data_IF_654822588286
#
_entry.id   IF_654822588286
#
_cell.length_a   1.000
_cell.length_b   1.000
_cell.length_c   1.000
_cell.angle_alpha   90.00
_cell.angle_beta   90.00
_cell.angle_gamma   90.00
#
_symmetry.space_group_name_H-M   'P 1'
#
loop_
_entity.id
_entity.type
_entity.pdbx_description
1 polymer ?
#
# COMPACT_ATOMS: atom_id res chain seq x y z
N UNK A 1 17.80 16.98 -27.67
CA UNK A 1 16.66 15.89 -26.75
C UNK A 1 16.34 14.71 -27.64
N UNK A 2 16.60 13.14 -26.89
CA UNK A 2 16.40 12.16 -27.50
C UNK A 2 15.18 11.60 -26.90
N UNK A 3 14.34 11.61 -27.78
CA UNK A 3 13.33 10.99 -27.51
C UNK A 3 13.52 9.55 -27.94
N UNK A 4 13.42 9.04 -26.47
CA UNK A 4 13.35 7.13 -26.95
C UNK A 4 12.20 6.79 -27.09
N UNK A 5 12.37 5.74 -28.06
CA UNK A 5 11.14 5.17 -28.50
C UNK A 5 10.04 5.07 -27.40
N UNK A 6 10.01 5.25 -26.02
CA UNK A 6 9.48 4.92 -24.95
C UNK A 6 8.31 6.10 -24.40
N UNK A 7 8.50 6.84 -24.86
CA UNK A 7 7.46 8.99 -24.74
C UNK A 7 8.07 9.56 -24.16
N UNK A 8 7.63 10.48 -23.86
CA UNK A 8 7.87 11.49 -22.86
C UNK A 8 7.36 10.84 -20.88
N UNK A 9 8.32 11.06 -20.31
CA UNK A 9 8.04 10.49 -19.09
C UNK A 9 6.94 11.30 -18.83
N UNK A 10 5.89 10.49 -17.73
CA UNK A 10 4.48 10.93 -17.10
C UNK A 10 4.95 11.52 -16.07
N UNK A 11 4.16 13.02 -15.60
CA UNK A 11 4.51 12.90 -14.03
C UNK A 11 3.88 12.03 -13.05
N UNK A 12 4.62 12.33 -12.06
CA UNK A 12 4.72 11.28 -10.86
C UNK A 12 3.07 11.56 -10.11
N UNK A 13 2.49 10.25 -10.20
CA UNK A 13 1.07 10.55 -9.83
C UNK A 13 1.08 11.03 -8.31
N UNK A 14 -0.17 12.03 -7.69
CA UNK A 14 0.20 12.18 -6.50
C UNK A 14 -0.45 10.73 -5.35
N UNK A 15 0.03 10.51 -4.33
CA UNK A 15 -0.09 9.45 -3.40
C UNK A 15 -1.19 9.52 -2.29
N UNK A 16 -2.02 10.61 -2.31
CA UNK A 16 -3.11 10.99 -1.47
C UNK A 16 -4.56 9.86 -2.15
N UNK A 17 -4.65 10.20 -3.60
CA UNK A 17 -5.83 9.30 -3.90
C UNK A 17 -5.74 7.84 -4.11
N UNK A 18 -4.86 7.31 -3.74
CA UNK A 18 -4.30 5.83 -3.77
C UNK A 18 -4.95 5.64 -2.54
N UNK A 19 -4.40 6.41 -1.86
CA UNK A 19 -4.63 6.32 -0.10
C UNK A 19 -5.96 6.47 0.41
N UNK A 20 -6.62 7.41 -0.12
CA UNK A 20 -7.86 7.26 0.27
C UNK A 20 -9.27 6.32 -0.24
N UNK A 21 -8.37 5.53 -1.34
CA UNK A 21 -8.74 4.17 -1.68
C UNK A 21 -8.90 3.01 -1.35
N UNK A 22 -7.68 2.84 -0.46
CA UNK A 22 -7.27 1.76 0.34
C UNK A 22 -7.74 2.21 1.73
N UNK A 23 -7.90 3.37 2.24
CA UNK A 23 -8.56 4.08 3.71
C UNK A 23 -10.15 3.70 3.43
N UNK A 24 -11.01 4.48 2.29
CA UNK A 24 -12.14 3.93 1.56
C UNK A 24 -13.08 2.59 1.64
N UNK A 25 -11.72 1.51 1.43
CA UNK A 25 -11.94 0.03 1.23
C UNK A 25 -11.91 -0.21 2.95
N UNK A 26 -11.21 0.16 3.87
CA UNK A 26 -11.10 -0.65 5.59
C UNK A 26 -12.49 0.28 5.57
N UNK A 27 -12.59 1.76 5.85
CA UNK A 27 -14.40 2.21 6.59
C UNK A 27 -15.16 1.56 5.96
N UNK A 28 -15.32 0.98 4.79
CA UNK A 28 -16.55 0.34 4.54
C UNK A 28 -16.84 -0.78 4.54
N UNK A 29 -15.24 -1.58 5.20
CA UNK A 29 -15.66 -2.86 5.39
C UNK A 29 -16.18 -2.77 6.99
N UNK A 30 -15.72 -1.95 7.74
CA UNK A 30 -16.31 -1.78 9.15
C UNK A 30 -18.05 -2.50 9.01
N UNK A 31 -18.90 -1.29 8.56
CA UNK A 31 -19.99 -1.74 8.71
C UNK A 31 -20.70 -3.35 8.51
N UNK A 32 -19.90 -3.72 7.33
CA UNK A 32 -19.45 -5.36 6.66
C UNK A 32 -19.75 -6.27 7.65
N UNK A 33 -18.45 -6.33 8.78
CA UNK A 33 -18.12 -6.72 9.35
C UNK A 33 -19.01 -7.05 10.58
N UNK A 34 -19.30 -6.13 10.87
CA UNK A 34 -20.73 -5.71 11.85
C UNK A 34 -21.83 -6.27 11.88
N UNK A 35 -22.40 -6.55 10.57
CA UNK A 35 -23.89 -6.52 10.41
C UNK A 35 -23.34 -8.14 9.86
N UNK A 36 -22.49 -8.92 9.33
CA UNK A 36 -22.38 -10.03 8.76
C UNK A 36 -21.34 -11.18 10.03
N UNK A 37 -21.28 -10.58 11.39
CA UNK A 37 -20.33 -10.84 12.57
C UNK A 37 -19.08 -11.82 12.12
N UNK A 38 -18.56 -11.26 11.46
CA UNK A 38 -17.21 -11.42 10.60
C UNK A 38 -15.95 -11.14 12.16
N UNK A 39 -15.34 -11.76 12.45
CA UNK A 39 -14.35 -11.43 13.61
C UNK A 39 -13.68 -9.79 13.48
N UNK A 40 -14.08 -9.09 14.45
CA UNK A 40 -13.86 -7.53 13.99
C UNK A 40 -12.13 -7.42 14.67
N UNK A 41 -11.59 -8.31 15.15
CA UNK A 41 -10.20 -8.69 15.34
C UNK A 41 -9.43 -8.34 14.24
N UNK A 42 -10.29 -8.99 12.85
CA UNK A 42 -9.36 -8.90 11.64
C UNK A 42 -9.41 -7.71 11.12
N UNK A 43 -10.51 -7.01 11.43
CA UNK A 43 -10.87 -5.74 10.67
C UNK A 43 -9.53 -4.59 11.33
N UNK A 44 -9.42 -5.03 12.62
CA UNK A 44 -8.64 -3.52 13.43
C UNK A 44 -7.12 -4.19 12.80
N UNK A 45 -6.82 -5.71 12.90
CA UNK A 45 -5.61 -5.79 12.32
C UNK A 45 -5.13 -5.01 11.04
N UNK A 46 -6.08 -5.30 10.34
CA UNK A 46 -5.85 -4.78 8.63
C UNK A 46 -5.62 -3.38 8.78
N UNK A 47 -6.81 -2.70 9.32
CA UNK A 47 -6.45 -0.99 9.26
C UNK A 47 -5.32 -0.66 10.38
N UNK A 48 -4.79 -1.41 11.27
CA UNK A 48 -3.47 -1.25 12.03
C UNK A 48 -2.38 -1.52 11.11
N UNK A 49 -2.50 -2.64 10.51
CA UNK A 49 -1.21 -3.07 9.52
C UNK A 49 -1.28 -1.76 8.26
N UNK A 50 -2.43 -1.52 7.70
CA UNK A 50 -2.30 -0.36 6.71
C UNK A 50 -2.15 1.16 7.26
N UNK A 51 -2.46 0.93 8.07
CA UNK A 51 -1.72 2.72 9.02
C UNK A 51 0.19 2.48 9.18
N UNK A 52 0.60 1.16 9.59
CA UNK A 52 1.47 1.14 9.63
C UNK A 52 2.49 1.31 8.18
N UNK A 53 2.12 0.88 7.23
CA UNK A 53 2.55 0.52 6.08
C UNK A 53 2.52 2.42 5.38
N UNK A 54 1.43 2.92 5.65
CA UNK A 54 1.64 4.51 5.00
C UNK A 54 2.83 5.03 5.63
N UNK A 55 2.43 4.31 7.08
CA UNK A 55 3.46 5.92 8.21
C UNK A 55 5.11 5.35 7.41
N UNK A 56 5.28 3.95 7.50
CA UNK A 56 6.30 3.87 6.89
C UNK A 56 6.66 3.93 5.27
N UNK A 57 5.76 4.28 4.09
CA UNK A 57 5.90 4.90 3.21
C UNK A 57 6.00 6.65 3.62
N UNK A 58 5.64 7.20 4.56
CA UNK A 58 5.95 8.51 4.73
C UNK A 58 7.60 8.66 5.39
N UNK A 59 7.44 7.91 6.09
CA UNK A 59 9.61 7.99 6.94
C UNK A 59 10.32 7.64 5.32
N UNK A 60 10.03 6.89 4.53
CA UNK A 60 11.11 6.52 3.71
C UNK A 60 10.98 7.63 2.87
N UNK A 61 9.80 8.27 2.47
CA UNK A 61 9.66 9.41 1.54
C UNK A 61 10.39 10.66 2.35
N UNK A 62 11.01 10.38 3.54
CA UNK A 62 12.10 11.36 4.29
C UNK A 62 13.63 11.70 3.80
N UNK A 63 13.60 10.33 3.59
CA UNK A 63 15.00 10.48 2.86
C UNK A 63 15.28 10.57 1.23
N UNK A 64 16.07 11.69 1.21
CA UNK A 64 16.38 11.90 -0.23
C UNK A 64 17.52 11.00 -0.99
N UNK A 65 16.95 10.23 -2.29
CA UNK A 65 17.91 8.93 -2.73
C UNK A 65 18.66 10.68 -3.57
N UNK A 66 20.25 10.56 -3.17
CA UNK A 66 20.78 10.88 -4.22
C UNK A 66 21.80 10.26 -4.86
N UNK A 67 22.20 10.16 -6.16
CA UNK A 67 23.06 9.22 -6.87
C UNK A 67 24.31 8.48 -6.21
N UNK A 68 24.89 9.55 -5.58
CA UNK A 68 26.25 8.83 -4.50
C UNK A 68 26.31 8.01 -3.09
N UNK A 69 24.69 8.25 -3.40
CA UNK A 69 24.29 7.37 -1.51
C UNK A 69 23.72 6.14 -1.90
N UNK A 70 24.72 5.43 -2.45
CA UNK A 70 24.55 4.04 -2.67
C UNK A 70 23.29 3.54 -1.38
N UNK A 71 24.15 3.94 0.33
CA UNK A 71 23.09 3.31 1.30
C UNK A 71 21.95 3.93 1.29
N UNK A 72 21.54 4.96 1.14
CA UNK A 72 20.43 5.21 1.21
C UNK A 72 19.27 5.29 0.06
N UNK A 73 19.87 4.30 -1.16
CA UNK A 73 19.40 4.23 -2.31
C UNK A 73 19.24 2.37 -1.70
N UNK A 74 19.63 1.92 -0.78
CA UNK A 74 19.64 0.27 -0.76
C UNK A 74 18.58 0.51 0.42
N UNK A 75 18.22 1.28 1.23
CA UNK A 75 17.82 1.42 2.60
C UNK A 75 16.26 1.59 1.91
N UNK A 76 16.28 2.66 1.22
CA UNK A 76 14.89 2.86 0.37
C UNK A 76 14.58 1.55 -0.50
N UNK A 77 15.18 1.07 -1.02
CA UNK A 77 14.60 -0.15 -1.74
C UNK A 77 14.07 -1.51 -0.82
N UNK A 78 15.36 -1.64 -0.10
CA UNK A 78 14.55 -2.79 1.05
C UNK A 78 14.14 -2.22 1.98
N UNK A 79 13.47 -1.14 2.68
CA UNK A 79 12.47 -0.64 3.40
C UNK A 79 11.42 -0.29 2.39
N UNK A 80 11.14 -0.17 0.87
CA UNK A 80 9.59 -0.29 -0.04
C UNK A 80 9.44 -2.23 -0.25
N UNK A 81 10.64 -3.28 -0.13
CA UNK A 81 9.90 -4.15 -0.29
C UNK A 81 9.82 -5.09 1.26
N UNK A 82 10.46 -4.14 1.83
CA UNK A 82 10.91 -5.09 3.17
C UNK A 82 9.18 -4.47 3.88
N UNK A 83 8.72 -3.58 3.29
CA UNK A 83 7.17 -3.46 3.74
C UNK A 83 5.98 -4.46 3.44
N UNK A 84 5.96 -5.30 2.91
CA UNK A 84 5.54 -6.34 2.05
C UNK A 84 5.88 -7.26 3.12
N UNK A 85 7.03 -7.86 2.85
CA UNK A 85 7.46 -9.08 4.08
C UNK A 85 6.97 -8.85 5.46
N UNK A 86 6.80 -7.10 6.06
CA UNK A 86 6.68 -7.75 7.16
C UNK A 86 5.02 -7.28 7.26
N UNK A 87 4.14 -7.08 6.31
CA UNK A 87 2.41 -7.33 5.92
C UNK A 87 2.39 -8.82 6.16
N UNK A 88 3.19 -9.71 5.31
CA UNK A 88 3.12 -11.07 5.31
C UNK A 88 3.27 -11.70 6.66
N UNK A 89 4.33 -11.34 6.68
CA UNK A 89 4.90 -11.67 8.50
C UNK A 89 3.81 -11.77 9.66
N UNK A 90 3.21 -10.69 9.60
CA UNK A 90 1.87 -10.25 10.35
C UNK A 90 1.02 -11.13 10.30
N UNK A 91 0.31 -11.17 9.05
CA UNK A 91 -0.53 -11.89 8.36
C UNK A 91 -1.01 -13.11 8.70
N UNK A 92 0.41 -13.77 8.38
CA UNK A 92 0.73 -15.23 8.32
C UNK A 92 0.64 -15.47 10.24
N UNK A 93 1.57 -14.68 11.32
CA UNK A 93 1.37 -14.47 12.58
C UNK A 93 -0.59 -15.00 13.13
N UNK A 94 -1.11 -13.90 12.19
CA UNK A 94 -2.08 -13.65 13.20
C UNK A 94 -3.44 -14.65 12.48
N UNK A 95 -2.98 -15.47 11.06
CA UNK A 95 -3.80 -16.69 10.60
C UNK A 95 -3.05 -17.89 11.19
N UNK A 96 -1.59 -17.75 11.73
CA UNK A 96 -1.42 -19.47 12.93
C UNK A 96 -2.10 -18.98 13.98
N UNK A 97 -2.45 -17.84 15.00
CA UNK A 97 -2.74 -17.96 15.97
C UNK A 97 -4.62 -18.04 15.94
N UNK A 98 -5.59 -17.53 14.74
CA UNK A 98 -6.47 -17.92 14.87
C UNK A 98 -6.59 -17.43 13.23
N UNK A 99 -7.10 -19.14 12.77
CA UNK A 99 -7.71 -18.97 11.09
C UNK A 99 -8.45 -18.04 10.95
N UNK A 100 -9.34 -18.12 11.13
CA UNK A 100 -10.76 -16.90 10.83
C UNK A 100 -10.64 -15.20 10.63
N UNK A 101 -9.71 -14.94 12.25
CA UNK A 101 -9.13 -13.88 12.33
C UNK A 101 -8.03 -13.10 11.07
N UNK A 102 -7.36 -13.97 11.08
CA UNK A 102 -6.22 -13.75 9.64
C UNK A 102 -6.84 -14.13 8.34
N UNK A 103 -7.27 -14.82 8.01
CA UNK A 103 -8.40 -15.10 6.63
C UNK A 103 -9.49 -13.60 6.85
N UNK A 104 -9.91 -12.90 7.41
CA UNK A 104 -10.35 -11.90 7.46
C UNK A 104 -9.58 -10.78 7.55
N UNK A 105 -8.37 -10.43 8.09
CA UNK A 105 -7.62 -9.77 8.39
C UNK A 105 -7.00 -9.72 6.95
N UNK A 106 -6.31 -10.59 5.82
CA UNK A 106 -5.46 -10.85 4.84
C UNK A 106 -6.30 -10.42 3.30
N UNK A 107 -7.44 -10.94 3.55
CA UNK A 107 -8.68 -10.59 2.72
C UNK A 107 -9.20 -8.92 2.48
N UNK A 108 -9.47 -8.42 3.78
CA UNK A 108 -9.68 -6.82 4.13
C UNK A 108 -8.33 -5.59 3.80
N UNK A 109 -7.61 -6.91 3.79
CA UNK A 109 -5.73 -5.79 3.95
C UNK A 109 -5.48 -5.81 2.34
N UNK A 110 -5.66 -7.13 1.32
CA UNK A 110 -5.67 -7.65 0.23
C UNK A 110 -6.61 -6.59 -0.09
N UNK A 111 -7.69 -6.53 -0.17
CA UNK A 111 -9.09 -5.57 -0.85
C UNK A 111 -8.70 -3.98 -0.91
N UNK A 112 -7.85 -3.92 0.57
CA UNK A 112 -7.83 -2.53 0.38
C UNK A 112 -6.32 -1.53 -0.33
N UNK A 113 -5.27 -2.81 -0.52
CA UNK A 113 -4.33 -2.79 -1.09
C UNK A 113 -4.10 -2.81 -2.41
N UNK A 114 -5.43 -3.47 -3.02
CA UNK A 114 -5.67 -3.97 -4.68
C UNK A 114 -6.09 -2.53 -4.83
N UNK A 115 -6.92 -2.24 -4.34
CA UNK A 115 -7.73 -0.72 -4.53
C UNK A 115 -6.63 0.42 -4.62
N UNK A 116 -5.81 0.52 -4.03
CA UNK A 116 -4.98 1.50 -4.13
C UNK A 116 -3.73 1.55 -5.50
N UNK A 117 -3.73 -0.17 -5.83
CA UNK A 117 -3.01 0.31 -6.82
C UNK A 117 -3.81 -0.01 -8.00
N UNK A 118 -5.19 -0.04 -7.51
CA UNK A 118 -6.35 0.29 -9.46
C UNK A 118 -6.38 1.53 -9.08
N UNK A 119 -6.32 2.70 -8.43
CA UNK A 119 -6.45 4.15 -8.31
C UNK A 119 -5.33 4.25 -8.89
N UNK A 120 -3.62 4.11 -8.12
CA UNK A 120 -2.57 4.35 -8.61
C UNK A 120 -2.21 3.93 -10.08
N UNK A 121 -2.82 2.85 -10.55
CA UNK A 121 -2.88 2.70 -11.99
C UNK A 121 -3.21 3.66 -12.68
N UNK A 122 -4.85 3.63 -12.63
CA UNK A 122 -5.84 4.95 -13.18
C UNK A 122 -5.60 5.85 -13.29
N UNK A 123 -5.05 6.30 -12.28
CA UNK A 123 -4.48 7.77 -11.94
C UNK A 123 -2.58 8.26 -12.78
N UNK A 124 -1.49 7.21 -12.57
CA UNK A 124 -0.80 7.51 -14.26
C UNK A 124 -1.39 7.21 -15.74
N UNK A 125 -2.44 6.55 -15.78
CA UNK A 125 -3.38 6.63 -17.28
C UNK A 125 -3.78 7.74 -17.55
N UNK A 126 -4.34 9.01 -16.47
CA UNK A 126 -4.84 9.39 -16.61
C UNK A 126 -4.71 10.75 -16.92
N UNK A 127 -2.97 11.16 -16.66
CA UNK A 127 -2.04 12.19 -16.39
C UNK A 127 -1.77 12.05 -18.41
N UNK A 128 -1.74 13.24 -19.03
CA UNK A 128 -1.01 14.06 -20.42
C UNK A 128 0.54 14.03 -19.98
N UNK A 129 0.82 13.64 -21.15
CA UNK A 129 2.50 13.18 -21.51
C UNK A 129 2.93 14.66 -21.49
N UNK A 130 3.82 14.86 -20.87
CA UNK A 130 4.57 16.72 -20.96
C UNK A 130 5.56 16.47 -21.01
N UNK A 131 6.16 16.53 -22.31
CA UNK A 131 7.44 16.79 -23.15
C UNK A 131 7.99 18.30 -22.06
#
# INVERSE_FOLDING_TARGET
MRTTTLGAPRPIPGRFLPIAAGAGVIALALPVFLVAGWPFAGWVIAAVVWIGVQGLGLLLARVRPSADNLAASSVLAFGMMGRLLAVLVVLVAVAASNRTVGLAAALLYGLAYTAELSVSIASYYAQEPKA
#
